data_IF_083546048570
#
_entry.id   IF_083546048570
#
_cell.length_a   1.000
_cell.length_b   1.000
_cell.length_c   1.000
_cell.angle_alpha   90.00
_cell.angle_beta   90.00
_cell.angle_gamma   90.00
#
_symmetry.space_group_name_H-M   'P 1'
#
loop_
_entity.id
_entity.type
_entity.pdbx_description
1 polymer ?
#
# COMPACT_ATOMS: atom_id res chain seq x y z
N UNK A 1 -4.61 -13.43 8.74
CA UNK A 1 -5.69 -11.98 8.70
C UNK A 1 -5.56 -11.31 10.14
N UNK A 2 -5.65 -9.71 10.00
CA UNK A 2 -4.50 -8.35 10.61
C UNK A 2 -5.42 -8.08 11.46
N UNK A 3 -5.67 -9.16 12.56
CA UNK A 3 -6.72 -8.48 13.89
C UNK A 3 -6.63 -9.58 15.21
N UNK A 4 -6.42 -8.95 16.59
CA UNK A 4 -6.31 -10.02 17.63
C UNK A 4 -7.09 -11.38 17.41
N UNK A 5 -6.40 -12.66 17.77
CA UNK A 5 -6.50 -13.57 17.82
C UNK A 5 -7.78 -13.91 18.56
N UNK A 6 -8.08 -12.92 19.82
CA UNK A 6 -9.52 -12.68 20.81
C UNK A 6 -10.37 -12.16 19.64
N UNK A 7 -10.30 -11.45 18.76
CA UNK A 7 -11.42 -10.84 17.97
C UNK A 7 -11.66 -11.90 16.92
N UNK A 8 -10.77 -12.43 16.32
CA UNK A 8 -10.98 -13.05 15.06
C UNK A 8 -11.55 -14.14 15.90
N UNK A 9 -11.12 -15.26 16.64
CA UNK A 9 -11.77 -16.16 17.76
C UNK A 9 -13.70 -15.76 17.68
N UNK A 10 -13.25 -14.71 18.57
CA UNK A 10 -14.58 -14.66 19.05
C UNK A 10 -16.13 -14.42 17.70
N UNK A 11 -15.49 -13.99 16.78
CA UNK A 11 -16.52 -13.78 15.29
C UNK A 11 -16.25 -14.86 14.21
N UNK A 12 -15.43 -15.20 14.02
CA UNK A 12 -15.24 -16.48 12.78
C UNK A 12 -15.42 -18.06 13.78
N UNK A 13 -15.12 -18.75 15.14
CA UNK A 13 -15.07 -19.72 15.52
C UNK A 13 -15.71 -19.04 17.17
N UNK A 14 -16.82 -18.83 17.44
CA UNK A 14 -17.21 -18.76 18.84
C UNK A 14 -17.33 -19.98 19.27
N UNK A 15 -17.39 -21.18 18.99
CA UNK A 15 -17.77 -22.55 19.12
C UNK A 15 -16.71 -22.88 19.71
N UNK A 16 -15.26 -22.20 19.65
CA UNK A 16 -13.77 -22.80 20.46
C UNK A 16 -13.60 -22.33 21.27
N UNK A 17 -14.48 -21.25 22.00
CA UNK A 17 -14.45 -20.63 23.24
C UNK A 17 -13.36 -19.83 23.00
N UNK A 18 -13.04 -18.94 24.28
CA UNK A 18 -12.37 -17.59 24.34
C UNK A 18 -11.20 -17.88 24.25
N UNK A 19 -9.87 -16.85 23.65
CA UNK A 19 -8.49 -16.61 23.96
C UNK A 19 -8.49 -16.64 25.77
N UNK A 20 -7.62 -17.23 26.00
CA UNK A 20 -7.15 -17.27 27.64
C UNK A 20 -6.32 -16.12 27.82
N UNK A 21 -5.84 -15.75 29.15
CA UNK A 21 -4.72 -14.61 29.26
C UNK A 21 -4.23 -15.41 29.92
N UNK A 22 -2.31 -15.05 30.29
CA UNK A 22 -1.80 -15.17 31.12
C UNK A 22 -0.97 -13.76 31.61
N UNK A 23 -0.37 -13.45 33.21
CA UNK A 23 0.22 -12.75 33.56
C UNK A 23 1.52 -12.80 33.34
N UNK A 24 1.76 -12.14 31.66
CA UNK A 24 3.32 -12.33 31.36
C UNK A 24 4.20 -11.58 32.07
N UNK A 25 3.83 -10.63 32.78
CA UNK A 25 4.47 -9.76 33.94
C UNK A 25 5.38 -10.10 35.04
N UNK A 26 4.45 -11.46 35.34
CA UNK A 26 4.99 -12.58 36.05
C UNK A 26 5.77 -13.68 36.01
N UNK A 27 5.92 -13.80 34.62
CA UNK A 27 6.67 -15.18 34.06
C UNK A 27 8.31 -14.75 33.75
N UNK A 28 8.82 -15.49 34.43
CA UNK A 28 9.94 -15.37 34.09
C UNK A 28 11.00 -16.90 33.92
N UNK A 29 12.01 -17.20 33.38
CA UNK A 29 12.63 -18.72 33.06
C UNK A 29 12.57 -19.79 34.37
N UNK A 30 12.74 -19.06 35.40
CA UNK A 30 12.87 -19.78 36.56
C UNK A 30 11.40 -20.18 36.97
N UNK A 31 10.01 -19.61 36.93
CA UNK A 31 9.15 -20.05 37.08
C UNK A 31 7.72 -20.57 35.83
N UNK A 32 8.55 -21.08 34.37
CA UNK A 32 7.88 -21.51 33.89
C UNK A 32 7.48 -22.98 33.46
N UNK A 33 8.49 -23.92 34.55
CA UNK A 33 8.55 -25.21 34.69
C UNK A 33 7.24 -25.50 35.78
N UNK A 34 7.41 -24.61 36.82
CA UNK A 34 6.10 -24.43 37.57
C UNK A 34 4.67 -24.13 37.31
N UNK A 35 4.35 -23.23 36.07
CA UNK A 35 3.64 -23.03 35.40
C UNK A 35 2.94 -23.05 34.33
N UNK A 36 3.90 -24.68 33.99
CA UNK A 36 3.70 -25.45 32.53
C UNK A 36 2.06 -25.81 32.17
N UNK A 37 1.49 -26.43 33.22
CA UNK A 37 0.38 -26.63 33.25
C UNK A 37 -0.59 -25.77 32.95
N UNK A 38 -0.51 -24.41 32.79
CA UNK A 38 -1.35 -23.38 32.97
C UNK A 38 -0.73 -22.95 31.35
N UNK A 39 0.28 -23.11 31.43
CA UNK A 39 1.15 -22.49 30.32
C UNK A 39 0.35 -23.47 29.00
N UNK A 40 0.63 -24.78 29.12
CA UNK A 40 0.04 -25.82 28.11
C UNK A 40 -1.27 -25.58 27.01
N UNK A 41 -1.78 -25.21 28.84
CA UNK A 41 -3.01 -25.17 28.13
C UNK A 41 -3.59 -24.02 27.34
N UNK A 42 -3.00 -22.53 27.92
CA UNK A 42 -3.42 -21.80 27.24
C UNK A 42 -2.59 -21.08 25.69
N UNK A 43 -1.72 -21.80 25.68
CA UNK A 43 -1.11 -22.05 24.44
C UNK A 43 -1.86 -23.01 23.31
N UNK A 44 -2.36 -24.07 23.94
CA UNK A 44 -2.84 -24.89 23.17
C UNK A 44 -4.35 -24.39 22.87
N UNK A 45 -4.94 -23.59 23.18
CA UNK A 45 -5.80 -22.98 23.12
C UNK A 45 -6.11 -21.89 21.99
N UNK A 46 -4.81 -20.99 22.25
CA UNK A 46 -4.24 -20.35 21.08
C UNK A 46 -4.02 -20.84 19.86
N UNK A 47 -3.48 -22.46 19.49
CA UNK A 47 -3.04 -22.71 18.66
C UNK A 47 -4.88 -23.22 17.95
N UNK A 48 -5.43 -23.78 18.81
CA UNK A 48 -6.80 -24.38 18.54
C UNK A 48 -7.68 -23.22 17.63
N UNK A 49 -7.82 -22.09 18.25
CA UNK A 49 -8.04 -20.90 17.54
C UNK A 49 -7.62 -20.00 16.56
N UNK A 50 -6.57 -20.33 16.27
CA UNK A 50 -5.89 -20.07 15.02
C UNK A 50 -6.29 -20.61 13.99
N UNK A 51 -5.94 -21.95 14.33
CA UNK A 51 -6.35 -23.43 13.16
C UNK A 51 -7.76 -23.33 13.14
N UNK A 52 -9.00 -22.84 13.70
CA UNK A 52 -10.26 -22.65 13.29
C UNK A 52 -10.48 -21.85 12.74
N UNK A 53 -9.54 -20.08 13.20
CA UNK A 53 -9.41 -19.09 12.25
C UNK A 53 -9.10 -19.49 10.69
N UNK A 54 -8.34 -20.14 10.24
CA UNK A 54 -7.72 -20.25 9.36
C UNK A 54 -8.55 -20.98 8.18
N UNK A 55 -9.21 -22.09 8.60
CA UNK A 55 -9.93 -23.21 8.37
C UNK A 55 -11.39 -22.19 7.89
N UNK A 56 -12.14 -21.53 8.84
CA UNK A 56 -12.81 -20.08 8.53
C UNK A 56 -12.41 -19.57 7.39
N UNK A 57 -11.58 -18.85 7.43
CA UNK A 57 -11.03 -17.93 6.17
C UNK A 57 -10.81 -18.77 4.97
N UNK A 58 -10.51 -19.91 4.98
CA UNK A 58 -10.00 -20.92 3.21
C UNK A 58 -11.79 -21.02 3.41
N UNK A 59 -12.23 -21.61 4.23
CA UNK A 59 -14.25 -21.70 3.78
C UNK A 59 -14.89 -20.57 3.09
N UNK A 60 -14.40 -18.74 3.48
CA UNK A 60 -15.30 -17.70 3.61
C UNK A 60 -14.76 -17.74 1.53
N UNK A 61 -12.73 -17.53 1.71
CA UNK A 61 -12.23 -17.41 0.54
C UNK A 61 -12.86 -18.38 -0.56
N UNK A 62 -13.16 -19.50 -0.47
CA UNK A 62 -13.45 -20.61 -1.18
C UNK A 62 -14.65 -20.35 -1.75
N UNK A 63 -15.55 -20.37 -0.93
CA UNK A 63 -17.12 -20.13 -0.97
C UNK A 63 -17.15 -18.73 -2.01
N UNK A 64 -16.56 -18.00 -1.86
CA UNK A 64 -17.06 -16.37 -1.90
C UNK A 64 -16.21 -16.33 -3.65
N UNK A 65 -15.20 -16.69 -3.65
CA UNK A 65 -13.85 -16.04 -4.65
C UNK A 65 -13.22 -17.60 -5.49
N UNK A 66 -13.65 -18.89 -4.71
CA UNK A 66 -12.91 -19.93 -5.55
C UNK A 66 -11.14 -19.59 -5.23
N UNK A 67 -11.12 -19.21 -4.23
CA UNK A 67 -9.45 -19.25 -3.82
C UNK A 67 -9.05 -19.48 -2.77
N UNK A 68 -8.06 -20.52 -2.93
CA UNK A 68 -7.77 -21.22 -1.74
C UNK A 68 -6.56 -20.25 -0.94
N UNK A 69 -6.36 -19.93 0.64
CA UNK A 69 -5.90 -19.35 1.39
C UNK A 69 -4.37 -20.13 1.52
N UNK A 70 -3.51 -21.03 1.05
CA UNK A 70 -2.92 -21.74 1.28
C UNK A 70 -1.86 -21.20 0.05
N UNK A 71 -2.49 -20.61 -1.20
CA UNK A 71 -1.78 -20.23 -2.34
C UNK A 71 -1.25 -18.76 -2.07
N UNK A 72 -1.72 -18.15 -0.78
CA UNK A 72 -1.57 -16.70 -0.84
C UNK A 72 -1.62 -16.32 0.47
N UNK A 73 0.11 -15.87 -0.01
CA UNK A 73 0.47 -15.48 1.96
C UNK A 73 0.10 -14.51 2.46
N UNK A 74 -0.29 -13.03 1.76
CA UNK A 74 -0.84 -11.98 2.23
C UNK A 74 -2.18 -11.70 1.85
N UNK A 75 -2.74 -10.11 2.63
CA UNK A 75 -4.03 -10.09 2.23
C UNK A 75 -4.18 -9.16 0.90
N UNK A 76 -2.80 -7.91 0.59
CA UNK A 76 -2.86 -7.78 -0.49
C UNK A 76 -2.24 -8.39 -1.64
N UNK A 77 -1.69 -9.61 -1.52
CA UNK A 77 -2.11 -10.74 -2.26
C UNK A 77 -3.34 -11.63 -2.89
N UNK A 78 -4.07 -11.47 -1.94
CA UNK A 78 -6.08 -11.76 -2.00
C UNK A 78 -6.33 -11.05 -2.52
N UNK A 79 -6.68 -9.66 -2.24
CA UNK A 79 -7.20 -8.82 -2.47
C UNK A 79 -6.49 -9.08 -4.43
N UNK A 80 -5.41 -8.97 -4.86
CA UNK A 80 -4.58 -8.34 -5.72
C UNK A 80 -5.29 -10.22 -6.88
N UNK A 81 -5.45 -11.02 -6.09
CA UNK A 81 -5.70 -12.61 -7.13
C UNK A 81 -7.23 -11.93 -7.10
N UNK A 82 -8.16 -11.91 -5.96
CA UNK A 82 -9.75 -11.53 -6.38
C UNK A 82 -9.90 -10.99 -7.47
N UNK A 83 -9.25 -9.73 -7.37
CA UNK A 83 -9.29 -8.34 -8.65
C UNK A 83 -8.78 -9.06 -9.99
N UNK A 84 -8.16 -9.96 -10.09
CA UNK A 84 -7.41 -10.48 -11.51
C UNK A 84 -8.43 -11.34 -11.85
N UNK A 85 -9.03 -12.25 -11.04
CA UNK A 85 -9.22 -13.89 -11.52
C UNK A 85 -11.17 -13.12 -11.88
N UNK A 86 -11.87 -12.16 -11.05
CA UNK A 86 -13.26 -12.10 -10.93
C UNK A 86 -13.62 -10.25 -11.27
N UNK A 87 -12.25 -9.43 -11.27
CA UNK A 87 -12.84 -8.17 -12.15
C UNK A 87 -12.24 -7.87 -13.03
N UNK A 88 -10.90 -7.85 -13.39
CA UNK A 88 -10.06 -7.63 -14.20
C UNK A 88 -9.70 -8.03 -15.28
N UNK A 89 -10.14 -7.36 -16.36
CA UNK A 89 -9.91 -7.62 -17.91
C UNK A 89 -9.30 -7.05 -18.71
N UNK A 90 -7.94 -7.53 -19.35
CA UNK A 90 -6.69 -6.71 -19.85
C UNK A 90 -7.10 -6.56 -21.29
N UNK A 91 -8.13 -6.97 -22.06
CA UNK A 91 -8.27 -6.22 -22.95
C UNK A 91 -9.26 -5.11 -23.12
N UNK A 92 -9.78 -5.22 -21.91
CA UNK A 92 -10.43 -3.10 -21.75
C UNK A 92 -9.99 -2.39 -21.01
N UNK A 93 -8.69 -2.89 -19.99
CA UNK A 93 -8.02 -2.31 -19.44
C UNK A 93 -6.50 -2.67 -18.97
N UNK A 94 -5.23 -2.44 -20.13
CA UNK A 94 -4.80 -2.74 -19.85
C UNK A 94 -3.34 -2.30 -19.16
N UNK A 95 -3.31 -2.88 -17.65
CA UNK A 95 -2.52 -2.57 -16.92
C UNK A 95 -0.73 -2.30 -17.42
N UNK A 96 0.28 -1.84 -17.75
CA UNK A 96 1.22 -1.64 -17.86
C UNK A 96 2.43 -1.90 -16.62
N UNK A 97 3.41 -2.76 -16.87
CA UNK A 97 4.45 -2.58 -16.06
C UNK A 97 5.47 -1.58 -16.04
N UNK A 98 5.08 -1.15 -15.22
CA UNK A 98 6.52 0.13 -15.70
C UNK A 98 8.14 -0.42 -15.72
N UNK A 99 8.44 0.37 -16.96
CA UNK A 99 9.89 0.09 -17.01
C UNK A 99 10.47 1.05 -15.89
N UNK A 100 11.97 0.34 -15.09
CA UNK A 100 12.72 1.04 -14.76
C UNK A 100 12.68 2.37 -14.56
N UNK A 101 13.14 3.38 -15.71
CA UNK A 101 12.49 5.08 -15.79
C UNK A 101 11.38 5.64 -15.77
N UNK A 102 9.79 4.56 -15.82
CA UNK A 102 8.83 5.26 -15.62
C UNK A 102 8.50 4.82 -14.57
N UNK A 103 9.01 4.04 -13.75
CA UNK A 103 8.52 3.76 -12.08
C UNK A 103 9.67 4.86 -11.42
N UNK A 104 10.98 5.10 -11.88
CA UNK A 104 11.51 6.00 -10.95
C UNK A 104 11.14 7.38 -11.36
N UNK A 105 10.49 7.59 -12.39
CA UNK A 105 9.69 8.92 -13.16
C UNK A 105 8.64 9.21 -12.11
N UNK A 106 7.90 8.17 -12.33
CA UNK A 106 6.27 8.69 -11.73
C UNK A 106 6.31 8.35 -10.17
N UNK A 107 6.96 7.14 -9.68
CA UNK A 107 7.92 7.63 -8.57
C UNK A 107 7.74 8.88 -7.11
N UNK A 108 8.70 9.79 -8.30
CA UNK A 108 8.69 11.18 -7.60
C UNK A 108 7.34 11.90 -7.55
N UNK A 109 6.56 12.00 -8.23
CA UNK A 109 4.77 12.62 -8.25
C UNK A 109 4.05 11.29 -7.34
N UNK A 110 4.94 10.36 -6.87
CA UNK A 110 3.95 9.20 -5.23
C UNK A 110 4.25 9.49 -4.29
N UNK A 111 3.08 10.72 -3.36
CA UNK A 111 2.80 11.41 -2.46
C UNK A 111 1.74 10.25 -1.69
N UNK A 112 2.38 10.52 -0.61
CA UNK A 112 1.42 9.99 0.93
C UNK A 112 0.01 10.97 1.23
N UNK A 113 -0.65 10.75 1.58
CA UNK A 113 -2.07 11.68 2.35
C UNK A 113 -1.21 13.01 2.66
N UNK A 114 -1.85 13.96 2.74
CA UNK A 114 -1.95 15.22 3.33
C UNK A 114 -2.25 15.71 4.65
N UNK A 115 -0.91 15.83 5.43
CA UNK A 115 -0.80 15.92 6.73
C UNK A 115 -0.07 17.30 7.43
N UNK A 116 -0.86 18.15 7.72
CA UNK A 116 -0.18 19.84 8.05
C UNK A 116 -0.19 19.36 9.49
N UNK A 117 0.50 20.11 10.01
CA UNK A 117 1.14 20.40 11.42
C UNK A 117 0.08 21.71 12.04
N UNK A 118 -0.66 21.54 13.53
CA UNK A 118 -2.21 22.47 13.43
C UNK A 118 -1.58 22.17 14.91
N UNK A 119 -1.79 23.87 15.87
CA UNK A 119 -1.70 23.76 17.44
C UNK A 119 -2.55 22.63 17.83
N UNK A 120 -1.65 22.13 18.83
CA UNK A 120 -2.26 20.69 19.25
C UNK A 120 -3.87 21.34 20.49
N UNK A 121 -4.55 22.44 19.90
CA UNK A 121 -5.74 23.25 20.97
C UNK A 121 -6.21 23.79 20.01
N UNK A 122 -8.01 23.63 20.47
CA UNK A 122 -8.92 24.37 19.95
C UNK A 122 -10.14 24.11 20.42
N UNK A 123 -10.98 24.68 20.39
CA UNK A 123 -12.42 24.99 21.29
C UNK A 123 -13.79 24.66 20.10
N UNK A 124 -14.54 23.83 20.55
CA UNK A 124 -15.87 23.97 19.74
C UNK A 124 -15.27 23.12 18.27
N UNK A 125 -14.79 22.49 18.28
CA UNK A 125 -14.49 21.75 17.40
C UNK A 125 -15.14 20.68 16.53
N UNK A 126 -15.30 20.65 15.09
CA UNK A 126 -15.70 19.45 14.43
C UNK A 126 -15.17 18.38 13.54
N UNK A 127 -14.93 17.52 13.06
CA UNK A 127 -14.27 16.16 12.82
C UNK A 127 -15.11 15.41 11.79
N UNK A 128 -14.45 15.56 10.58
CA UNK A 128 -14.90 15.02 9.49
C UNK A 128 -14.31 13.99 8.77
N UNK A 129 -14.62 12.79 8.53
CA UNK A 129 -13.98 11.62 8.06
C UNK A 129 -14.27 10.97 6.86
N UNK A 130 -13.69 10.87 5.71
CA UNK A 130 -14.05 10.49 4.20
C UNK A 130 -14.57 8.89 3.97
N UNK A 131 -15.89 8.59 4.64
CA UNK A 131 -15.62 7.22 4.51
C UNK A 131 -15.29 6.49 3.45
N UNK A 132 -13.78 5.90 3.35
CA UNK A 132 -13.14 4.58 2.57
C UNK A 132 -13.34 5.79 1.55
N UNK A 133 -11.78 6.68 1.57
CA UNK A 133 -11.88 7.35 0.81
C UNK A 133 -11.14 6.92 -0.49
N UNK A 134 -9.74 6.18 -0.63
CA UNK A 134 -8.82 5.27 -1.73
C UNK A 134 -10.25 4.27 -2.28
N UNK A 135 -11.07 3.86 -1.89
CA UNK A 135 -12.03 2.98 -2.57
C UNK A 135 -12.78 4.12 -3.07
N UNK A 136 -13.02 5.22 -2.82
CA UNK A 136 -14.20 6.12 -3.38
C UNK A 136 -13.07 6.41 -4.63
N UNK A 137 -11.88 6.76 -4.17
CA UNK A 137 -11.48 7.42 -5.81
C UNK A 137 -11.67 6.27 -6.38
N UNK A 138 -10.81 4.69 -6.67
CA UNK A 138 -10.46 3.55 -7.19
C UNK A 138 -11.93 3.45 -7.71
N UNK A 139 -13.09 4.05 -7.48
CA UNK A 139 -14.36 3.69 -8.21
C UNK A 139 -14.83 4.43 -8.70
N UNK A 140 -14.11 5.17 -8.57
CA UNK A 140 -14.93 7.10 -9.36
C UNK A 140 -14.21 7.36 -10.32
N UNK A 141 -13.27 7.61 -10.31
CA UNK A 141 -12.34 8.81 -10.86
C UNK A 141 -11.71 7.56 -12.06
N UNK A 142 -11.53 8.60 -13.53
CA UNK A 142 -11.05 7.56 -14.35
C UNK A 142 -9.52 7.20 -14.21
N UNK A 143 -9.04 6.31 -15.10
CA UNK A 143 -7.08 5.41 -14.43
C UNK A 143 -6.13 5.79 -15.46
N UNK A 144 -5.09 5.69 -14.79
CA UNK A 144 -3.91 5.54 -16.28
C UNK A 144 -3.96 4.03 -17.17
N UNK A 145 -4.80 4.43 -18.27
CA UNK A 145 -4.33 2.92 -19.14
C UNK A 145 -3.42 2.69 -20.15
N UNK A 146 -2.67 1.75 -20.43
CA UNK A 146 -2.15 1.29 -21.52
C UNK A 146 -0.95 1.76 -21.20
N UNK A 147 0.10 1.07 -22.72
CA UNK A 147 1.40 2.08 -22.72
C UNK A 147 1.71 3.12 -22.23
N UNK A 148 2.64 4.18 -21.02
CA UNK A 148 2.73 5.84 -21.29
C UNK A 148 3.70 5.96 -22.60
N UNK A 149 3.24 7.02 -23.27
CA UNK A 149 4.38 7.77 -24.58
C UNK A 149 4.42 8.93 -23.39
N UNK A 150 6.52 8.90 -23.52
CA UNK A 150 7.15 9.84 -23.11
C UNK A 150 6.85 11.04 -23.71
N UNK A 151 6.46 12.37 -23.20
CA UNK A 151 6.89 13.33 -24.32
C UNK A 151 7.58 14.68 -23.44
N UNK A 152 8.20 15.34 -24.36
CA UNK A 152 8.83 16.58 -23.86
C UNK A 152 8.28 17.98 -24.46
N UNK A 153 8.91 18.91 -24.10
CA UNK A 153 8.24 20.37 -24.71
C UNK A 153 6.81 20.59 -24.46
N UNK A 154 6.07 20.78 -23.08
CA UNK A 154 4.76 20.69 -22.98
C UNK A 154 4.29 22.22 -22.74
N UNK A 155 5.24 23.08 -22.70
CA UNK A 155 4.86 24.19 -22.30
C UNK A 155 3.41 24.94 -22.95
N UNK A 156 3.60 24.52 -24.03
CA UNK A 156 2.67 24.97 -25.22
C UNK A 156 0.96 23.91 -24.88
N UNK A 157 1.04 23.09 -24.55
CA UNK A 157 0.34 22.40 -24.45
C UNK A 157 -0.57 22.46 -23.31
N UNK A 158 -2.38 22.80 -23.84
CA UNK A 158 -3.10 22.70 -22.87
C UNK A 158 -3.43 22.17 -21.60
N UNK A 159 -3.25 22.55 -20.52
CA UNK A 159 -3.53 21.26 -19.55
C UNK A 159 -4.46 20.58 -19.20
N UNK A 160 -5.70 20.64 -19.73
CA UNK A 160 -7.07 20.01 -19.95
C UNK A 160 -6.65 18.68 -20.96
N UNK A 161 -5.79 18.84 -21.76
CA UNK A 161 -5.32 17.94 -23.04
C UNK A 161 -4.46 16.72 -22.16
N UNK A 162 -3.66 17.09 -20.89
CA UNK A 162 -2.57 16.15 -20.46
C UNK A 162 -3.51 15.11 -19.34
N UNK A 163 -3.00 14.30 -19.74
CA UNK A 163 -3.17 12.70 -18.93
C UNK A 163 -2.48 11.60 -18.21
N UNK A 164 -1.74 11.64 -17.24
CA UNK A 164 -0.54 10.96 -16.60
C UNK A 164 -0.08 12.00 -15.80
N UNK A 165 1.29 11.65 -16.04
CA UNK A 165 3.19 11.68 -14.92
C UNK A 165 3.22 13.12 -15.36
N UNK A 166 3.36 14.53 -14.81
CA UNK A 166 4.30 15.40 -15.59
C UNK A 166 4.82 16.21 -14.81
N UNK A 167 6.58 16.16 -15.04
CA UNK A 167 7.13 17.54 -14.16
C UNK A 167 6.75 18.97 -14.64
N UNK A 168 6.58 19.48 -14.05
CA UNK A 168 5.86 21.04 -13.97
C UNK A 168 6.71 21.70 -13.15
N UNK A 169 6.73 23.01 -14.04
CA UNK A 169 7.41 24.36 -12.97
C UNK A 169 6.07 25.00 -12.51
N UNK A 170 5.97 25.03 -11.09
CA UNK A 170 4.63 25.86 -10.55
C UNK A 170 4.70 26.64 -9.67
N UNK A 171 3.83 27.80 -9.80
CA UNK A 171 3.73 28.90 -8.88
C UNK A 171 2.80 29.05 -7.87
N UNK A 172 2.85 28.61 -6.88
CA UNK A 172 1.81 29.10 -5.58
C UNK A 172 1.57 30.09 -5.34
N UNK A 173 0.43 30.78 -5.28
CA UNK A 173 0.43 32.19 -4.29
C UNK A 173 0.66 32.07 -3.09
N UNK A 174 1.49 33.42 -2.56
CA UNK A 174 2.20 33.33 -1.39
C UNK A 174 1.05 33.81 -0.16
N UNK A 175 -0.51 33.94 -0.79
CA UNK A 175 -1.69 34.10 0.07
C UNK A 175 -2.85 33.14 0.08
N UNK A 176 -2.41 31.97 -0.27
CA UNK A 176 -3.11 30.90 0.21
C UNK A 176 -3.00 30.64 1.47
N UNK A 177 -3.71 30.16 2.28
CA UNK A 177 -3.75 29.69 3.57
C UNK A 177 -3.50 28.20 3.77
N UNK A 178 -3.96 27.02 2.61
CA UNK A 178 -3.81 26.07 2.43
C UNK A 178 -2.94 25.86 0.88
N UNK A 179 -1.88 25.64 1.30
CA UNK A 179 -1.04 25.25 -0.12
C UNK A 179 -1.33 23.94 -0.34
N UNK A 180 -1.33 23.21 -1.47
CA UNK A 180 -2.12 22.12 -2.04
C UNK A 180 -1.23 21.21 -2.28
N UNK A 181 -0.35 21.61 -3.53
CA UNK A 181 0.73 20.38 -4.51
C UNK A 181 2.32 20.32 -3.28
N UNK A 182 2.14 18.91 -2.95
CA UNK A 182 3.41 18.56 -2.44
C UNK A 182 4.81 18.94 -2.91
N UNK A 183 5.30 18.73 -1.85
CA UNK A 183 6.86 18.71 -2.33
C UNK A 183 7.81 18.15 -1.15
N UNK A 184 8.58 17.20 -1.76
CA UNK A 184 10.04 16.67 -0.85
C UNK A 184 11.15 17.33 -0.74
N UNK A 185 11.29 17.63 0.45
CA UNK A 185 12.96 18.83 0.39
C UNK A 185 13.99 17.38 0.08
N UNK A 186 15.26 18.17 -0.07
CA UNK A 186 16.41 17.36 0.00
C UNK A 186 16.48 16.42 0.92
N UNK A 187 15.99 16.32 2.33
CA UNK A 187 15.86 15.50 3.15
C UNK A 187 14.90 14.29 2.88
N UNK A 188 13.68 14.56 2.03
CA UNK A 188 12.85 13.47 2.04
C UNK A 188 11.65 14.18 2.89
N UNK A 189 11.49 15.23 3.34
CA UNK A 189 10.36 15.50 3.95
C UNK A 189 8.92 15.93 3.58
N UNK A 190 8.49 15.63 3.56
CA UNK A 190 6.81 16.24 2.67
C UNK A 190 6.27 17.31 3.35
N UNK A 191 6.57 18.13 2.46
CA UNK A 191 5.99 19.95 2.81
C UNK A 191 4.97 20.52 1.93
N UNK A 192 4.12 21.06 1.84
CA UNK A 192 2.95 21.79 1.26
C UNK A 192 3.08 23.61 0.83
N UNK A 193 4.78 23.65 0.14
CA UNK A 193 5.48 25.26 0.44
C UNK A 193 4.06 26.26 -0.46
N UNK A 194 4.08 27.50 0.01
CA UNK A 194 3.95 28.30 -1.21
C UNK A 194 5.02 28.91 -2.16
N UNK A 195 5.26 29.63 -3.54
CA UNK A 195 6.29 29.91 -4.06
C UNK A 195 6.31 29.05 -4.98
N UNK A 196 7.70 29.02 -5.57
CA UNK A 196 7.91 28.61 -6.72
C UNK A 196 8.99 26.93 -7.19
N UNK A 197 8.51 26.21 -7.25
CA UNK A 197 9.14 24.98 -6.98
C UNK A 197 8.54 23.96 -8.57
N UNK A 198 9.70 22.98 -8.60
CA UNK A 198 9.71 21.82 -9.66
C UNK A 198 9.31 20.99 -9.11
N UNK A 199 8.16 19.93 -9.61
CA UNK A 199 8.24 18.41 -9.16
C UNK A 199 7.34 17.80 -10.55
N UNK A 200 7.26 16.87 -10.23
CA UNK A 200 6.48 15.78 -10.78
C UNK A 200 5.02 15.74 -9.84
N UNK A 201 3.94 15.78 -10.79
CA UNK A 201 2.49 15.74 -10.42
C UNK A 201 1.61 14.54 -11.50
N UNK A 202 0.20 14.22 -10.31
CA UNK A 202 -0.66 13.53 -11.73
C UNK A 202 -1.40 14.79 -12.63
N UNK A 203 -1.35 14.59 -13.65
CA UNK A 203 -1.91 16.13 -14.35
C UNK A 203 -3.52 16.45 -13.82
N UNK A 204 -4.16 15.84 -13.37
CA UNK A 204 -5.08 15.91 -12.62
C UNK A 204 -5.26 16.88 -11.28
N UNK A 205 -4.62 16.41 -10.20
CA UNK A 205 -3.66 17.46 -9.37
C UNK A 205 -3.13 18.94 -9.88
N UNK A 206 -2.55 18.85 -11.06
CA UNK A 206 -2.11 20.26 -11.59
C UNK A 206 -3.37 21.08 -12.27
N UNK A 207 -4.42 20.45 -12.22
CA UNK A 207 -5.60 21.11 -12.77
C UNK A 207 -6.51 21.50 -12.18
N UNK A 208 -6.13 20.88 -10.75
CA UNK A 208 -7.33 21.71 -9.53
C UNK A 208 -6.48 22.77 -9.17
N UNK A 209 -4.86 22.37 -9.09
CA UNK A 209 -3.70 23.82 -8.57
C UNK A 209 -4.09 24.70 -9.36
N UNK A 210 -4.30 24.52 -10.97
CA UNK A 210 -4.72 25.81 -11.37
C UNK A 210 -5.66 26.72 -11.05
N UNK A 211 -6.61 26.11 -10.69
CA UNK A 211 -8.25 26.51 -10.55
C UNK A 211 -7.85 26.96 -9.08
N UNK A 212 -7.07 26.39 -8.66
CA UNK A 212 -6.96 27.45 -7.10
C UNK A 212 -5.62 28.53 -6.98
N UNK A 213 -5.48 29.07 -8.02
CA UNK A 213 -4.99 29.66 -8.71
C UNK A 213 -3.17 29.84 -8.83
N UNK A 214 -2.87 28.56 -8.65
CA UNK A 214 -1.66 28.34 -9.72
C UNK A 214 -1.34 28.64 -10.71
N UNK A 215 -0.04 29.27 -11.26
CA UNK A 215 0.59 29.44 -12.29
C UNK A 215 1.16 27.64 -12.89
N UNK A 216 0.87 27.31 -14.15
CA UNK A 216 1.38 26.01 -13.73
C UNK A 216 2.34 25.63 -15.75
N UNK A 217 2.84 25.59 -15.35
CA UNK A 217 3.92 25.57 -16.66
C UNK A 217 4.20 23.58 -17.04
N UNK A 218 3.75 23.03 -17.11
CA UNK A 218 4.58 21.26 -17.75
C UNK A 218 5.65 21.60 -18.57
N UNK A 219 6.47 20.70 -18.24
CA UNK A 219 7.72 20.64 -19.17
C UNK A 219 7.58 19.38 -20.10
N UNK A 220 7.57 18.51 -19.08
CA UNK A 220 8.12 16.40 -19.86
C UNK A 220 6.83 15.95 -18.98
N UNK A 221 6.96 14.80 -19.67
CA UNK A 221 6.30 13.32 -18.47
C UNK A 221 5.85 12.48 -19.76
N UNK A 222 5.41 10.90 -18.56
CA UNK A 222 4.11 10.16 -19.44
C UNK A 222 2.75 10.68 -19.35
N UNK A 223 2.43 10.47 -20.64
CA UNK A 223 1.08 10.22 -20.71
C UNK A 223 0.52 8.90 -20.96
N UNK A 224 -0.59 9.13 -20.56
CA UNK A 224 -1.99 7.48 -20.53
C UNK A 224 -3.15 7.89 -20.90
N UNK A 225 -3.58 6.59 -21.44
CA UNK A 225 -4.65 6.72 -21.98
C UNK A 225 -5.78 6.98 -20.93
N UNK A 226 -7.08 7.70 -20.84
CA UNK A 226 -8.25 8.31 -19.99
C UNK A 226 -8.92 6.94 -20.15
N UNK A 227 -9.00 6.27 -19.05
CA UNK A 227 -10.39 5.23 -19.06
C UNK A 227 -11.09 5.08 -17.67
N UNK A 228 -12.33 4.59 -17.66
CA UNK A 228 -13.01 4.51 -16.65
C UNK A 228 -12.40 2.98 -15.68
N UNK A 229 -12.23 3.61 -14.43
CA UNK A 229 -11.61 2.64 -13.58
C UNK A 229 -11.69 0.86 -13.56
N UNK A 230 -10.82 -0.15 -13.89
CA UNK A 230 -10.86 -1.05 -13.53
C UNK A 230 -11.37 -1.83 -12.35
N UNK A 231 -11.10 -0.94 -11.45
CA UNK A 231 -11.72 -1.11 -9.77
C UNK A 231 -12.90 -1.16 -9.43
N UNK A 232 -13.77 -0.49 -10.33
CA UNK A 232 -15.47 0.22 -10.15
C UNK A 232 -16.14 -1.50 -9.74
N UNK A 233 -15.99 -2.13 -10.49
CA UNK A 233 -17.11 -3.95 -10.38
C UNK A 233 -16.66 -3.98 -8.93
N UNK A 234 -14.86 -4.26 -8.38
CA UNK A 234 -14.30 -4.64 -7.02
C UNK A 234 -15.04 -4.12 -6.08
N UNK A 235 -14.88 -2.30 -5.90
CA UNK A 235 -15.09 -2.16 -5.06
C UNK A 235 -16.43 -1.85 -4.57
N UNK A 236 -17.28 -1.82 -5.64
CA UNK A 236 -18.71 -1.55 -5.34
C UNK A 236 -18.90 -2.78 -4.60
N UNK A 237 -18.96 -3.84 -5.10
CA UNK A 237 -19.19 -5.40 -4.60
C UNK A 237 -18.62 -5.55 -3.54
N UNK A 238 -17.32 -5.18 -2.95
CA UNK A 238 -16.95 -5.09 -1.58
C UNK A 238 -17.48 -4.28 -0.59
N UNK A 239 -17.77 -3.08 -0.88
CA UNK A 239 -18.82 -2.14 0.21
C UNK A 239 -19.87 -2.69 0.18
N UNK A 240 -20.75 -3.25 -0.56
CA UNK A 240 -21.97 -3.72 -0.76
C UNK A 240 -22.08 -4.74 0.28
N UNK A 241 -20.79 -5.57 0.33
CA UNK A 241 -20.59 -6.86 0.90
C UNK A 241 -20.56 -6.63 2.60
N UNK A 242 -19.49 -5.28 2.74
CA UNK A 242 -19.21 -4.94 4.05
C UNK A 242 -19.89 -4.04 4.84
N UNK A 243 -21.52 -3.95 3.98
CA UNK A 243 -22.68 -3.23 3.99
C UNK A 243 -23.34 -4.00 5.23
N UNK A 244 -23.76 -5.24 4.25
CA UNK A 244 -24.56 -6.16 4.52
C UNK A 244 -24.21 -7.18 5.61
N UNK A 245 -22.85 -7.14 5.80
CA UNK A 245 -21.86 -8.02 6.56
C UNK A 245 -22.25 -6.79 8.41
N UNK A 246 -22.23 -5.57 8.09
CA UNK A 246 -22.28 -4.78 9.18
C UNK A 246 -23.78 -4.67 9.83
N UNK A 247 -24.51 -4.67 8.81
CA UNK A 247 -26.13 -5.38 9.05
C UNK A 247 -26.04 -6.01 10.14
N UNK A 248 -25.68 -7.69 9.60
CA UNK A 248 -25.38 -8.19 10.21
C UNK A 248 -24.88 -8.90 11.78
N UNK A 249 -23.83 -8.17 12.06
CA UNK A 249 -23.24 -7.71 12.93
C UNK A 249 -21.93 -8.44 12.97
N UNK A 250 -21.65 -9.25 11.59
CA UNK A 250 -20.44 -9.95 11.62
C UNK A 250 -19.19 -8.92 11.63
N UNK A 251 -18.75 -8.58 12.40
CA UNK A 251 -17.42 -7.66 12.56
C UNK A 251 -16.32 -7.89 11.95
N UNK A 252 -16.17 -9.59 11.70
CA UNK A 252 -15.05 -10.13 10.81
C UNK A 252 -14.81 -9.84 9.78
N UNK A 253 -15.63 -10.32 9.28
CA UNK A 253 -16.10 -10.13 7.42
C UNK A 253 -16.39 -8.93 7.50
N UNK A 254 -16.85 -7.28 7.86
CA UNK A 254 -16.63 -6.19 8.07
C UNK A 254 -15.38 -6.12 7.54
N UNK A 255 -14.73 -6.37 8.75
CA UNK A 255 -13.12 -5.75 8.85
C UNK A 255 -12.41 -6.79 7.71
N UNK A 256 -12.69 -7.97 6.99
CA UNK A 256 -12.01 -8.68 5.87
C UNK A 256 -12.03 -7.31 4.68
N UNK A 257 -13.72 -7.46 4.40
CA UNK A 257 -13.79 -6.10 2.83
C UNK A 257 -12.82 -5.14 3.06
N UNK A 258 -13.17 -4.28 4.29
CA UNK A 258 -12.67 -2.75 4.64
C UNK A 258 -11.11 -3.32 4.46
N UNK A 259 -10.71 -4.30 4.74
CA UNK A 259 -8.92 -4.37 4.74
C UNK A 259 -9.07 -5.23 2.45
N UNK A 260 -9.52 -5.36 2.56
CA UNK A 260 -9.44 -5.82 0.86
C UNK A 260 -9.87 -4.73 0.32
N UNK A 261 -10.27 -3.66 0.18
CA UNK A 261 -10.63 -2.81 -0.43
C UNK A 261 -9.64 -1.94 -0.32
N UNK A 262 -8.47 -1.77 0.70
CA UNK A 262 -7.68 -0.61 0.88
C UNK A 262 -6.48 -0.99 0.64
N UNK A 263 -6.21 -2.28 0.39
CA UNK A 263 -4.45 -3.33 0.29
C UNK A 263 -4.30 -3.19 -1.24
N UNK A 264 -5.56 -3.08 -1.89
CA UNK A 264 -4.67 -3.51 -3.52
C UNK A 264 -4.28 -1.87 -4.01
N UNK A 265 -4.70 -0.96 -3.59
CA UNK A 265 -3.87 0.18 -4.32
C UNK A 265 -2.52 0.26 -4.01
N UNK A 266 -1.91 -0.53 -2.49
CA UNK A 266 -0.67 -0.65 -1.92
C UNK A 266 0.09 -1.30 -2.45
N UNK A 267 -0.58 -2.59 -3.06
CA UNK A 267 -0.28 -3.77 -3.75
C UNK A 267 1.03 -2.92 -4.99
N UNK A 268 0.13 -1.85 -6.24
CA UNK A 268 0.45 -1.71 -6.99
C UNK A 268 1.68 -0.34 -6.77
N UNK A 269 1.71 0.33 -5.65
CA UNK A 269 2.36 1.15 -4.84
C UNK A 269 4.13 0.48 -4.44
N UNK A 270 4.18 -0.72 -4.49
CA UNK A 270 4.66 -1.40 -3.83
C UNK A 270 6.35 -0.64 -3.93
N UNK A 271 7.36 -0.68 -3.74
CA UNK A 271 9.13 -0.07 -3.39
C UNK A 271 9.69 -1.08 -4.58
N UNK A 272 10.00 -1.19 -5.71
CA UNK A 272 11.09 -2.38 -6.05
C UNK A 272 12.04 -2.42 -5.91
N UNK A 273 12.59 -1.36 -4.75
CA UNK A 273 14.04 -1.83 -3.70
C UNK A 273 13.24 -1.82 -2.13
N UNK A 274 13.80 -3.49 -1.82
CA UNK A 274 13.61 -3.79 -0.65
C UNK A 274 14.46 -4.72 -0.08
N UNK A 275 14.89 -4.91 1.30
CA UNK A 275 15.88 -5.39 2.11
C UNK A 275 15.24 -7.03 2.16
N UNK A 276 15.97 -7.55 1.51
CA UNK A 276 16.34 -8.86 1.86
C UNK A 276 16.89 -9.00 3.03
N UNK A 277 16.53 -9.85 3.90
CA UNK A 277 16.61 -10.49 5.26
C UNK A 277 17.69 -12.58 4.93
N UNK A 278 18.06 -12.62 4.77
CA UNK A 278 18.39 -14.18 4.71
C UNK A 278 19.76 -14.45 5.82
N UNK A 279 19.39 -15.92 6.53
CA UNK A 279 20.62 -16.59 7.21
C UNK A 279 21.60 -17.37 6.54
N UNK A 280 22.37 -16.78 6.35
CA UNK A 280 23.64 -17.46 5.28
C UNK A 280 24.97 -17.83 6.28
N UNK A 281 25.81 -18.94 5.64
CA UNK A 281 27.09 -18.67 6.28
C UNK A 281 28.30 -18.52 6.33
N UNK A 282 29.41 -18.32 6.78
CA UNK A 282 30.56 -17.05 6.81
C UNK A 282 30.73 -16.77 5.73
N UNK A 283 31.04 -17.79 4.71
CA UNK A 283 31.72 -17.36 2.97
C UNK A 283 30.75 -16.60 2.64
N UNK A 284 29.24 -16.94 2.14
CA UNK A 284 28.01 -16.01 2.24
C UNK A 284 27.87 -14.50 2.62
N UNK A 285 28.14 -14.50 3.87
CA UNK A 285 27.83 -13.18 4.29
C UNK A 285 29.62 -12.31 4.39
N UNK A 286 30.68 -13.10 4.01
CA UNK A 286 31.68 -12.41 3.15
C UNK A 286 31.77 -11.49 2.04
N UNK A 287 31.22 -12.72 1.43
CA UNK A 287 30.80 -12.30 -0.29
C UNK A 287 29.64 -10.99 -0.27
N UNK A 288 28.26 -11.01 0.40
CA UNK A 288 27.60 -10.36 0.43
C UNK A 288 28.00 -9.01 0.89
N UNK A 289 28.90 -8.69 2.36
CA UNK A 289 29.96 -7.47 2.69
C UNK A 289 30.43 -6.96 1.65
N UNK A 290 30.81 -7.49 0.69
CA UNK A 290 31.85 -6.56 -0.27
C UNK A 290 30.56 -6.17 -1.16
N UNK A 291 29.52 -6.17 -1.10
CA UNK A 291 28.55 -5.42 -1.96
C UNK A 291 27.71 -4.23 -1.52
N UNK A 292 28.19 -3.12 -2.67
CA UNK A 292 27.41 -1.86 -2.69
C UNK A 292 25.78 -1.90 -1.69
N UNK A 293 25.28 -2.87 -1.65
CA UNK A 293 24.04 -3.35 -1.60
C UNK A 293 23.78 -3.63 -0.27
N UNK A 294 25.06 -4.06 0.86
CA UNK A 294 24.95 -4.38 2.17
C UNK A 294 24.44 -3.38 2.89
N UNK A 295 23.34 -3.66 4.00
CA UNK A 295 22.92 -3.00 4.91
C UNK A 295 23.61 -3.00 6.58
N UNK A 296 23.52 -4.42 7.10
CA UNK A 296 23.82 -4.83 8.00
C UNK A 296 23.93 -6.39 8.32
N UNK A 297 24.91 -7.09 9.30
CA UNK A 297 24.51 -8.10 9.47
C UNK A 297 24.91 -8.76 11.05
N UNK A 298 24.00 -9.62 11.71
CA UNK A 298 23.92 -10.07 12.42
C UNK A 298 24.82 -11.12 13.02
N UNK A 299 25.50 -11.64 13.83
CA UNK A 299 26.13 -12.76 14.20
C UNK A 299 25.27 -13.82 14.86
N UNK A 300 24.40 -15.14 14.56
CA UNK A 300 23.25 -15.58 15.18
C UNK A 300 24.29 -17.40 15.85
N UNK A 301 25.24 -17.97 15.49
CA UNK A 301 26.00 -18.49 15.76
C UNK A 301 27.55 -18.36 14.62
N UNK A 302 28.38 -19.14 15.36
CA UNK A 302 29.83 -19.61 15.05
C UNK A 302 29.78 -19.54 13.74
N UNK A 303 28.65 -20.27 12.79
CA UNK A 303 28.47 -20.72 11.56
C UNK A 303 27.63 -20.14 10.96
N UNK A 304 26.77 -19.26 11.30
CA UNK A 304 25.42 -18.45 10.68
C UNK A 304 24.90 -17.00 11.34
N UNK A 305 25.21 -16.10 10.03
CA UNK A 305 24.74 -14.97 10.16
C UNK A 305 23.30 -15.20 9.64
N UNK A 306 23.17 -13.36 9.85
CA UNK A 306 21.31 -12.99 9.81
C UNK A 306 22.17 -11.63 8.93
N UNK A 307 22.04 -11.58 7.55
CA UNK A 307 22.34 -10.73 6.75
C UNK A 307 21.47 -10.27 5.86
N UNK A 308 21.56 -8.84 6.09
CA UNK A 308 20.25 -7.54 5.15
C UNK A 308 20.87 -6.62 4.28
N UNK A 309 20.64 -6.91 3.08
CA UNK A 309 21.13 -6.67 2.23
C UNK A 309 19.78 -5.60 1.08
N UNK A 310 20.17 -4.38 0.26
CA UNK A 310 19.11 -4.21 -0.65
C UNK A 310 18.72 -4.80 -2.20
N UNK A 311 17.67 -4.91 -2.54
CA UNK A 311 17.47 -5.77 -4.00
C UNK A 311 16.94 -4.61 -4.38
N UNK A 312 17.49 -4.22 -5.73
CA UNK A 312 16.56 -3.26 -6.81
C UNK A 312 17.40 -2.07 -6.50
N UNK A 313 18.12 -2.19 -5.48
CA UNK A 313 18.67 -0.68 -5.17
C UNK A 313 19.40 0.27 -6.56
N UNK A 314 19.09 1.41 -6.64
CA UNK A 314 19.69 2.32 -7.51
C UNK A 314 20.96 2.06 -8.15
N UNK A 315 21.79 0.85 -7.78
CA UNK A 315 23.30 0.96 -8.36
C UNK A 315 22.60 -0.87 -8.94
N UNK A 316 21.90 -1.21 -9.33
CA UNK A 316 21.48 -2.62 -9.48
C UNK A 316 21.64 -2.18 -11.38
N UNK A 317 21.79 -3.35 -12.40
CA UNK A 317 22.06 -2.69 -13.73
C UNK A 317 20.37 -2.86 -14.22
N UNK A 318 20.16 -2.36 -15.58
CA UNK A 318 18.63 -2.52 -16.00
C UNK A 318 18.29 -3.88 -16.23
N UNK A 319 19.23 -4.67 -16.63
CA UNK A 319 18.77 -6.09 -16.81
C UNK A 319 18.55 -7.25 -15.19
N UNK A 320 19.09 -6.28 -14.34
CA UNK A 320 19.20 -6.93 -12.81
C UNK A 320 17.53 -6.49 -12.49
N UNK A 321 17.17 -5.17 -12.63
CA UNK A 321 15.98 -4.89 -11.96
C UNK A 321 14.96 -5.96 -12.03
N UNK A 322 14.42 -6.91 -11.08
CA UNK A 322 13.69 -7.40 -11.01
C UNK A 322 11.87 -6.12 -10.37
N UNK A 323 11.12 -5.51 -10.77
CA UNK A 323 10.18 -5.21 -10.51
C UNK A 323 9.28 -6.31 -9.81
N UNK A 324 8.52 -5.80 -8.59
CA UNK A 324 7.69 -6.67 -7.91
C UNK A 324 6.51 -7.04 -8.85
N UNK A 325 6.12 -8.23 -8.78
CA UNK A 325 4.95 -9.00 -9.42
C UNK A 325 4.02 -8.00 -9.59
N UNK A 326 3.39 -7.20 -10.72
CA UNK A 326 2.25 -6.52 -10.68
C UNK A 326 2.16 -5.01 -10.07
N UNK A 327 3.86 -4.26 -9.35
CA UNK A 327 3.47 -3.29 -9.29
C UNK A 327 3.28 -2.14 -10.24
N UNK A 328 2.45 -1.05 -10.31
CA UNK A 328 2.22 -0.42 -11.19
C UNK A 328 1.72 0.93 -10.77
N UNK A 329 2.66 1.57 -10.37
CA UNK A 329 2.88 2.85 -9.49
C UNK A 329 1.97 3.92 -10.13
N UNK A 330 1.60 3.97 -11.21
CA UNK A 330 0.94 4.68 -12.10
C UNK A 330 -0.31 4.75 -11.40
N UNK A 331 -1.10 3.78 -11.00
CA UNK A 331 -2.80 3.44 -10.34
C UNK A 331 -2.34 4.06 -9.26
N UNK A 332 -1.38 3.48 -8.36
CA UNK A 332 -1.16 4.11 -6.98
C UNK A 332 -1.40 5.36 -6.67
N UNK A 333 -0.25 5.99 -7.29
CA UNK A 333 -0.08 7.57 -7.55
C UNK A 333 -0.91 8.18 -7.76
N UNK A 334 -2.12 7.87 -8.73
CA UNK A 334 -3.21 8.48 -9.73
C UNK A 334 -4.46 8.37 -8.57
N UNK A 335 -4.20 7.01 -7.71
CA UNK A 335 -5.65 6.74 -6.69
C UNK A 335 -4.89 7.90 -5.63
N UNK A 336 -3.82 8.14 -5.12
CA UNK A 336 -3.38 8.95 -4.24
C UNK A 336 -3.63 10.09 -4.29
N UNK A 337 -3.37 10.87 -5.33
CA UNK A 337 -3.49 11.71 -6.32
C UNK A 337 -4.62 12.56 -5.53
N UNK A 338 -5.68 11.87 -6.82
CA UNK A 338 -7.35 12.06 -6.60
C UNK A 338 -8.15 12.33 -5.12
N UNK A 339 -7.16 11.75 -4.47
CA UNK A 339 -7.59 11.22 -2.98
C UNK A 339 -7.03 13.08 -1.99
#
# INVERSE_FOLDING_TARGET
MPSSLETLGKTLCPELGSKGSIPHVDLSVSNLLLNSVDLIKYLRQDILILGGVMLKAQEINWSKYSIDVEDVMTISSLALKIFRKNYFDDETFHINIPTRNQDTFIRRGYYGGHVDVYKPYGENLYYYDVNSLYPHIMKSYSMPCGIPVWKNNLERVGLDSLFGFIEAYVVCPTHISRPFLPYKDKYGTLLFPTGKFIGVFYSEELKFAHDLGYQVIPLRGYLFEKKSSPFEGFISNLFESRLETKKAGDEAMTYIYKILMNFIYGRFGMNPESIVTEICNHKKYEELMMTDNFKSAEKLTDHYYMVNYSSNSSFADDDEWKAPKMSAVQLAAAITACA
#
